data_IF_871282969319
#
_entry.id   IF_871282969319
#
_cell.length_a   1.000
_cell.length_b   1.000
_cell.length_c   1.000
_cell.angle_alpha   90.00
_cell.angle_beta   90.00
_cell.angle_gamma   90.00
#
_symmetry.space_group_name_H-M   'P 1'
#
loop_
_entity.id
_entity.type
_entity.pdbx_description
1 polymer ?
#
# COMPACT_ATOMS: atom_id res chain seq x y z
N UNK A 1 -3.27 -9.94 -5.50
CA UNK A 1 -4.01 -9.25 -5.07
C UNK A 1 -4.95 -9.48 -4.18
N UNK A 2 -6.09 -9.78 -4.77
CA UNK A 2 -7.12 -10.82 -4.25
C UNK A 2 -7.34 -11.16 -3.16
N UNK A 3 -5.86 -12.02 -2.38
CA UNK A 3 -5.58 -12.52 -1.23
C UNK A 3 -5.21 -11.47 -0.03
N UNK A 4 -4.40 -10.23 -0.31
CA UNK A 4 -4.29 -9.10 0.26
C UNK A 4 -6.08 -8.64 0.16
N UNK A 5 -6.84 -7.85 -0.51
CA UNK A 5 -8.05 -7.46 -0.19
C UNK A 5 -8.82 -8.08 0.68
N UNK A 6 -8.77 -9.74 0.53
CA UNK A 6 -9.69 -10.49 1.02
C UNK A 6 -9.41 -9.80 3.02
N UNK A 7 -7.80 -10.04 3.00
CA UNK A 7 -7.34 -9.72 4.15
C UNK A 7 -7.29 -8.51 5.14
N UNK A 8 -7.41 -7.81 4.06
CA UNK A 8 -7.72 -6.58 4.73
C UNK A 8 -8.91 -5.92 5.15
N UNK A 9 -9.54 -6.16 3.81
CA UNK A 9 -11.48 -6.32 4.55
C UNK A 9 -11.64 -7.20 5.58
N UNK A 10 -11.22 -8.08 5.54
CA UNK A 10 -11.60 -8.93 7.12
C UNK A 10 -11.39 -8.05 8.59
N UNK A 11 -10.64 -6.84 8.47
CA UNK A 11 -10.12 -6.37 9.67
C UNK A 11 -10.86 -4.84 9.22
N UNK A 12 -11.81 -4.69 8.25
CA UNK A 12 -12.45 -3.66 8.29
C UNK A 12 -11.61 -2.41 7.41
N UNK A 13 -10.62 -2.85 6.73
CA UNK A 13 -9.82 -2.15 5.87
C UNK A 13 -10.12 -2.22 4.58
N UNK A 14 -10.55 -1.25 3.71
CA UNK A 14 -10.84 -0.99 2.24
C UNK A 14 -9.50 -0.53 1.57
N UNK A 15 -8.54 -1.65 1.18
CA UNK A 15 -7.18 -0.90 0.45
C UNK A 15 -7.53 -0.26 -1.46
N UNK A 16 -8.73 -1.20 -1.36
CA UNK A 16 -9.44 -0.26 -3.00
C UNK A 16 -9.56 1.07 -2.85
N UNK A 17 -10.18 1.44 -1.91
CA UNK A 17 -10.79 2.57 -1.75
C UNK A 17 -10.10 4.31 -2.32
N UNK A 18 -8.54 3.73 -2.42
CA UNK A 18 -7.49 4.67 -3.19
C UNK A 18 -7.74 5.03 -4.12
N UNK A 19 -8.90 3.65 -4.92
CA UNK A 19 -9.12 3.58 -6.63
C UNK A 19 -10.28 4.86 -6.68
N UNK A 20 -10.81 5.28 -5.76
CA UNK A 20 -12.11 5.94 -5.89
C UNK A 20 -11.94 7.17 -4.88
N UNK A 21 -10.55 8.07 -4.78
CA UNK A 21 -10.26 9.43 -3.98
C UNK A 21 -11.22 10.27 -4.10
N UNK A 22 -11.51 10.57 -5.99
CA UNK A 22 -11.78 11.54 -6.15
C UNK A 22 -13.68 11.42 -6.11
N UNK A 23 -14.21 10.51 -6.02
CA UNK A 23 -15.60 10.10 -6.00
C UNK A 23 -15.74 9.89 -4.05
N UNK A 24 -15.05 9.64 -3.48
CA UNK A 24 -14.97 9.54 -2.03
C UNK A 24 -14.98 10.82 -1.41
N UNK A 25 -14.10 11.95 -1.64
CA UNK A 25 -13.83 13.38 -1.42
C UNK A 25 -15.13 13.91 -1.80
N UNK A 26 -15.70 14.06 -3.08
CA UNK A 26 -16.91 14.54 -3.64
C UNK A 26 -18.45 14.13 -2.62
N UNK A 27 -18.46 12.97 -2.77
CA UNK A 27 -19.14 12.06 -1.87
C UNK A 27 -19.20 12.71 -0.50
N UNK A 28 -18.08 13.41 0.12
CA UNK A 28 -18.02 13.82 1.17
C UNK A 28 -18.00 15.29 1.55
N UNK A 29 -18.13 16.17 0.54
CA UNK A 29 -18.22 17.27 0.59
C UNK A 29 -17.04 18.10 0.54
N UNK A 30 -16.01 17.86 0.23
CA UNK A 30 -14.66 18.12 0.25
C UNK A 30 -14.83 19.18 -1.02
N UNK A 31 -14.05 20.30 -1.00
CA UNK A 31 -14.19 21.20 -2.11
C UNK A 31 -12.69 21.45 -2.68
N UNK A 32 -12.32 21.75 -3.96
CA UNK A 32 -11.19 21.50 -5.13
C UNK A 32 -10.13 20.95 -4.43
N UNK A 33 -11.10 19.48 -4.54
CA UNK A 33 -10.14 18.34 -4.87
C UNK A 33 -9.77 18.08 -6.10
N UNK A 34 -7.71 17.81 -5.86
CA UNK A 34 -7.29 16.99 -6.46
C UNK A 34 -6.53 15.77 -6.34
N UNK A 35 -6.81 15.02 -7.47
CA UNK A 35 -6.40 13.58 -7.29
C UNK A 35 -4.94 13.17 -8.04
N UNK A 36 -3.53 12.93 -7.84
CA UNK A 36 -2.82 12.34 -8.69
C UNK A 36 -2.66 11.22 -8.50
N UNK A 37 -1.47 11.18 -9.47
CA UNK A 37 -1.21 9.59 -9.92
C UNK A 37 0.47 9.96 -9.96
N UNK A 38 1.20 9.31 -8.60
CA UNK A 38 2.74 9.42 -8.57
C UNK A 38 3.26 8.18 -8.41
N UNK A 39 4.66 8.33 -9.12
CA UNK A 39 5.46 6.97 -9.02
C UNK A 39 5.99 7.42 -7.50
N UNK A 40 6.23 6.32 -6.78
CA UNK A 40 6.87 5.70 -5.93
C UNK A 40 8.05 4.72 -5.88
N UNK A 41 9.25 5.14 -5.65
CA UNK A 41 10.29 3.92 -5.24
C UNK A 41 10.78 3.21 -4.88
N UNK A 42 10.62 1.62 -4.46
CA UNK A 42 10.57 0.53 -3.38
C UNK A 42 12.07 0.84 -3.34
N UNK A 43 12.97 1.09 -2.12
CA UNK A 43 14.55 0.26 -2.12
C UNK A 43 15.52 0.82 -2.60
N UNK A 44 15.45 1.54 -3.41
CA UNK A 44 16.23 2.92 -4.62
C UNK A 44 15.72 4.30 -4.39
N UNK A 45 16.57 5.01 -4.64
CA UNK A 45 15.81 6.63 -5.22
C UNK A 45 16.24 7.53 -3.73
N UNK A 46 17.03 7.08 -2.67
CA UNK A 46 17.00 7.73 -1.54
C UNK A 46 15.85 7.62 -0.69
N UNK A 47 15.85 8.17 0.40
CA UNK A 47 14.95 8.47 1.46
C UNK A 47 13.43 8.09 1.34
N UNK A 48 12.98 8.52 0.28
CA UNK A 48 11.35 8.18 -0.29
C UNK A 48 11.29 6.39 -0.39
N UNK A 49 12.18 6.20 -1.21
CA UNK A 49 12.59 4.58 -1.24
C UNK A 49 12.80 3.42 0.12
N UNK A 50 13.83 4.51 0.73
CA UNK A 50 14.10 3.53 1.71
C UNK A 50 12.67 3.62 2.73
N UNK A 51 12.37 4.59 3.22
CA UNK A 51 10.92 4.75 3.95
C UNK A 51 9.87 3.58 3.33
N UNK A 52 9.75 3.73 2.01
CA UNK A 52 9.02 3.18 1.22
C UNK A 52 9.12 1.30 1.54
N UNK A 53 10.56 1.31 1.44
CA UNK A 53 10.77 -0.70 1.62
C UNK A 53 10.15 -1.01 2.65
N UNK A 54 10.49 -0.24 3.56
CA UNK A 54 10.38 -0.01 5.71
C UNK A 54 8.74 -0.42 5.71
N UNK A 55 7.95 0.62 4.77
CA UNK A 55 6.72 0.18 4.82
C UNK A 55 5.88 -1.14 4.28
N UNK A 56 6.68 -1.14 3.19
CA UNK A 56 6.34 -2.49 2.62
C UNK A 56 6.52 -3.98 3.68
N UNK A 57 7.80 -3.85 3.87
CA UNK A 57 8.28 -4.97 5.43
C UNK A 57 7.38 -4.82 6.18
N UNK A 58 6.68 -3.91 6.97
CA UNK A 58 5.46 -4.25 7.94
C UNK A 58 3.89 -4.34 7.36
N UNK A 59 4.01 -3.94 5.91
CA UNK A 59 2.87 -4.79 5.49
C UNK A 59 2.93 -6.17 5.39
N UNK A 60 3.92 -6.44 4.91
CA UNK A 60 4.00 -8.26 5.44
C UNK A 60 4.27 -9.38 6.33
N UNK A 61 4.75 -8.31 7.23
CA UNK A 61 4.22 -8.99 8.74
C UNK A 61 3.04 -8.77 8.97
N UNK A 62 2.34 -7.85 9.05
CA UNK A 62 1.02 -7.74 9.35
C UNK A 62 -0.03 -8.20 8.86
N UNK A 63 -0.01 -9.02 7.75
CA UNK A 63 -0.67 -9.78 6.72
C UNK A 63 0.03 -11.07 6.68
N UNK A 64 1.11 -11.52 7.53
CA UNK A 64 1.44 -12.77 7.52
C UNK A 64 0.58 -13.60 7.99
N UNK A 65 -0.34 -13.22 8.95
CA UNK A 65 -0.95 -14.37 9.41
C UNK A 65 -2.35 -15.04 8.44
N UNK A 66 -2.75 -13.81 7.77
CA UNK A 66 -3.42 -14.29 6.56
C UNK A 66 -2.97 -14.84 4.67
N UNK A 67 -2.01 -14.69 5.01
CA UNK A 67 -1.08 -14.61 3.58
C UNK A 67 -0.44 -16.02 3.95
N UNK A 68 0.01 -16.33 5.04
CA UNK A 68 0.99 -17.69 5.31
C UNK A 68 0.08 -19.03 4.81
N UNK A 69 -1.06 -18.87 4.94
CA UNK A 69 -1.98 -20.27 5.62
C UNK A 69 -2.32 -19.80 3.83
N UNK A 70 -2.99 -19.08 3.09
CA UNK A 70 -2.80 -19.07 1.66
C UNK A 70 -1.68 -19.44 0.59
N UNK A 71 -0.42 -19.21 1.00
CA UNK A 71 0.60 -19.52 0.32
C UNK A 71 1.18 -20.81 0.40
N UNK A 72 0.37 -21.41 1.81
CA UNK A 72 1.24 -23.04 1.53
C UNK A 72 2.25 -23.21 1.75
N UNK A 73 3.20 -22.74 2.45
CA UNK A 73 4.21 -22.20 2.46
C UNK A 73 4.33 -22.08 4.24
N UNK A 74 6.00 -22.95 4.58
CA UNK A 74 6.17 -22.50 6.02
C UNK A 74 6.87 -21.18 6.51
N UNK A 75 6.58 -21.24 8.02
CA UNK A 75 7.17 -19.32 8.48
C UNK A 75 8.38 -19.64 7.37
N UNK A 76 9.36 -20.26 8.09
CA UNK A 76 11.07 -20.10 7.37
C UNK A 76 10.90 -19.46 6.34
N UNK A 77 10.20 -20.25 5.38
CA UNK A 77 10.29 -19.93 3.44
C UNK A 77 9.58 -18.25 3.52
N UNK A 78 8.87 -17.87 4.15
CA UNK A 78 8.08 -16.70 4.23
C UNK A 78 8.54 -15.43 4.47
N UNK A 79 9.37 -15.86 5.46
CA UNK A 79 10.47 -15.09 6.26
C UNK A 79 11.82 -15.06 4.93
N UNK A 80 12.36 -15.87 4.37
CA UNK A 80 13.17 -15.47 3.26
C UNK A 80 13.06 -15.34 2.38
N UNK A 81 11.56 -15.84 1.60
CA UNK A 81 10.90 -14.65 0.70
C UNK A 81 10.44 -13.26 0.86
N UNK A 82 10.23 -12.88 2.10
CA UNK A 82 9.73 -11.29 2.16
C UNK A 82 11.30 -10.71 2.13
N UNK A 83 12.13 -11.42 2.92
CA UNK A 83 13.88 -10.62 2.84
C UNK A 83 14.37 -10.46 1.67
N UNK A 84 14.05 -11.49 0.71
CA UNK A 84 14.56 -11.72 -0.60
C UNK A 84 13.78 -10.55 -1.47
N UNK A 85 12.90 -9.96 -1.31
CA UNK A 85 11.92 -9.16 -1.94
C UNK A 85 12.54 -8.18 -1.78
N UNK A 86 13.32 -7.96 -0.79
CA UNK A 86 13.66 -5.93 -0.11
C UNK A 86 14.64 -5.99 -1.05
N UNK A 87 15.64 -6.85 -1.28
CA UNK A 87 16.93 -6.73 -2.01
C UNK A 87 16.56 -6.76 -3.39
N UNK A 88 15.56 -7.39 -4.39
CA UNK A 88 15.05 -7.20 -5.22
C UNK A 88 14.39 -5.71 -5.89
N UNK A 89 13.54 -5.66 -5.02
CA UNK A 89 12.91 -4.47 -4.97
C UNK A 89 14.02 -2.83 -5.32
N UNK A 90 14.89 -3.05 -4.68
CA UNK A 90 16.30 -2.00 -4.82
C UNK A 90 16.80 -2.07 -6.34
N UNK A 91 17.53 -3.62 -6.57
CA UNK A 91 18.11 -4.37 -7.72
C UNK A 91 17.15 -3.79 -8.70
N UNK A 92 15.99 -3.75 -9.10
CA UNK A 92 15.22 -4.00 -9.91
C UNK A 92 14.70 -2.82 -10.12
N UNK A 93 15.32 -1.61 -9.31
CA UNK A 93 14.41 -0.17 -9.08
C UNK A 93 12.32 -0.73 -9.35
N UNK A 94 12.43 -1.24 -8.73
CA UNK A 94 10.84 -1.30 -8.39
C UNK A 94 9.85 0.39 -7.93
N UNK A 95 9.00 0.53 -8.58
CA UNK A 95 8.16 1.22 -8.15
C UNK A 95 6.90 0.79 -7.91
N UNK A 96 5.80 1.25 -7.00
CA UNK A 96 4.65 1.49 -6.75
C UNK A 96 3.79 3.05 -7.54
N UNK A 97 3.00 2.75 -8.25
CA UNK A 97 2.14 3.71 -8.62
C UNK A 97 0.83 4.19 -7.14
N UNK A 98 1.02 5.35 -7.01
CA UNK A 98 -0.11 5.76 -5.61
C UNK A 98 -0.73 6.89 -6.12
N UNK A 99 -2.18 6.66 -6.13
CA UNK A 99 -2.85 7.70 -5.21
C UNK A 99 -2.78 8.58 -4.63
N UNK A 100 -2.93 9.72 -4.39
CA UNK A 100 -3.01 10.78 -3.38
C UNK A 100 -4.16 11.66 -4.31
N UNK A 101 -4.62 12.20 -2.83
CA UNK A 101 -5.65 12.90 -2.94
C UNK A 101 -5.57 14.10 -2.23
N UNK A 102 -5.95 15.45 -2.72
CA UNK A 102 -5.72 16.64 -1.34
C UNK A 102 -6.57 17.58 -1.80
N UNK A 103 -7.43 18.18 -0.80
CA UNK A 103 -8.63 19.19 -0.94
C UNK A 103 -9.15 19.77 0.48
N UNK A 104 -10.45 20.20 0.09
CA UNK A 104 -10.66 21.48 1.60
C UNK A 104 -11.59 20.63 1.89
N UNK A 105 -11.37 20.19 3.63
CA UNK A 105 -12.66 20.20 4.33
C UNK A 105 -13.88 21.00 3.82
N UNK A 106 -15.35 20.70 4.27
CA UNK A 106 -16.54 21.60 3.90
C UNK A 106 -16.44 22.18 5.54
N UNK A 107 -16.08 23.17 5.75
CA UNK A 107 -15.94 24.38 7.08
C UNK A 107 -17.73 23.91 7.35
N UNK A 108 -18.21 23.15 8.51
CA UNK A 108 -19.14 23.56 8.79
C UNK A 108 -20.10 25.20 8.78
N UNK A 109 -21.04 25.42 8.01
CA UNK A 109 -21.31 26.92 8.23
C UNK A 109 -22.32 26.91 9.79
#
# INVERSE_FOLDING_TARGET
MHVFRTATLSRGVDIELVKKLETFFANHGFTNVQCNRVTCPIGWDGVVGDMRLKNVGFMMDALRPIILPAMGVSREEYEELTHGLAEQYGKFKTYGIWTIGYGLKPLKA
#
